data_IF_398650509179
#
_entry.id   IF_398650509179
#
_cell.length_a   1.000
_cell.length_b   1.000
_cell.length_c   1.000
_cell.angle_alpha   90.00
_cell.angle_beta   90.00
_cell.angle_gamma   90.00
#
_symmetry.space_group_name_H-M   'P 1'
#
loop_
_entity.id
_entity.type
_entity.pdbx_description
1 polymer ?
#
# COMPACT_ATOMS: atom_id res chain seq x y z
N UNK A 1 8.16 30.35 24.91
CA UNK A 1 8.46 29.55 23.99
C UNK A 1 9.56 29.33 23.11
N UNK A 2 10.17 28.25 23.25
CA UNK A 2 11.42 28.28 22.71
C UNK A 2 11.38 28.37 20.64
N UNK A 3 11.86 29.23 20.72
CA UNK A 3 11.95 29.02 19.02
C UNK A 3 12.77 28.37 18.54
N UNK A 4 12.27 27.32 17.44
CA UNK A 4 13.12 26.47 17.02
C UNK A 4 14.28 26.92 15.73
N UNK A 5 15.24 26.75 16.16
CA UNK A 5 16.26 27.09 15.30
C UNK A 5 15.80 26.25 13.54
N UNK A 6 15.89 27.72 12.76
CA UNK A 6 15.86 27.60 11.31
C UNK A 6 16.52 26.39 10.77
N UNK A 7 17.86 26.01 11.53
CA UNK A 7 18.57 24.38 11.09
C UNK A 7 17.57 23.63 11.56
N UNK A 8 17.00 23.59 12.27
CA UNK A 8 16.60 22.13 13.05
C UNK A 8 15.48 21.49 12.37
N UNK A 9 14.51 23.31 11.95
CA UNK A 9 13.25 22.83 10.89
C UNK A 9 13.59 22.39 9.51
N UNK A 10 14.73 22.72 9.08
CA UNK A 10 15.59 21.94 7.81
C UNK A 10 15.61 20.71 7.79
N UNK A 11 16.29 20.44 8.87
CA UNK A 11 16.11 18.38 9.61
C UNK A 11 14.76 17.79 9.50
N UNK A 12 14.00 18.39 10.01
CA UNK A 12 13.07 17.88 10.77
C UNK A 12 11.77 17.52 9.17
N UNK A 13 11.73 18.71 8.54
CA UNK A 13 11.68 19.04 7.03
C UNK A 13 12.09 17.67 6.08
N UNK A 14 13.29 17.65 5.94
CA UNK A 14 14.28 16.66 5.38
C UNK A 14 13.33 15.05 5.69
N UNK A 15 13.71 14.66 6.80
CA UNK A 15 13.62 13.47 7.38
C UNK A 15 12.22 13.01 7.52
N UNK A 16 10.75 13.90 7.38
CA UNK A 16 9.09 13.98 6.47
C UNK A 16 9.39 13.72 5.46
N UNK A 17 10.25 14.45 4.33
CA UNK A 17 10.14 14.19 2.89
C UNK A 17 10.58 12.57 2.57
N UNK A 18 12.05 12.55 3.17
CA UNK A 18 12.59 10.48 2.80
C UNK A 18 11.54 9.71 3.11
N UNK A 19 10.86 9.86 4.71
CA UNK A 19 9.66 8.65 5.10
C UNK A 19 8.36 8.84 3.97
N UNK A 20 8.44 10.11 3.48
CA UNK A 20 6.80 9.93 2.38
C UNK A 20 7.30 8.78 1.27
N UNK A 21 8.44 9.35 0.54
CA UNK A 21 8.78 8.85 -0.54
C UNK A 21 8.80 7.23 -0.27
N UNK A 22 9.44 6.77 0.45
CA UNK A 22 9.49 5.38 0.59
C UNK A 22 8.61 4.98 1.32
N UNK A 23 7.45 5.37 1.51
CA UNK A 23 6.12 5.00 1.51
C UNK A 23 5.45 4.76 0.56
N UNK A 24 6.03 5.73 -0.70
CA UNK A 24 5.38 6.17 -1.86
C UNK A 24 5.94 5.07 -3.04
N UNK A 25 6.79 4.34 -2.89
CA UNK A 25 7.82 3.40 -3.97
C UNK A 25 7.42 2.06 -3.03
N UNK A 26 7.19 2.03 -2.00
CA UNK A 26 6.84 0.64 -1.79
C UNK A 26 5.27 0.36 -1.96
N UNK A 27 4.80 1.22 -2.04
CA UNK A 27 3.05 1.25 -2.20
C UNK A 27 2.77 0.92 -4.01
N UNK A 28 3.70 1.84 -4.24
CA UNK A 28 3.77 1.91 -6.22
C UNK A 28 4.50 0.46 -6.32
N UNK A 29 5.31 -0.29 -5.89
CA UNK A 29 5.86 -1.80 -6.30
C UNK A 29 4.21 -2.73 -5.86
N UNK A 30 3.77 -2.02 -4.61
CA UNK A 30 3.07 -3.72 -4.68
C UNK A 30 1.93 -3.33 -5.83
N UNK A 31 1.59 -2.04 -5.83
CA UNK A 31 0.78 -1.43 -7.26
C UNK A 31 1.11 -2.00 -8.45
N UNK A 32 2.28 -1.99 -8.52
CA UNK A 32 2.75 -2.97 -9.93
C UNK A 32 2.55 -4.35 -10.09
N UNK A 33 3.18 -4.65 -8.95
CA UNK A 33 2.98 -6.43 -8.75
C UNK A 33 1.69 -7.10 -9.14
N UNK A 34 0.49 -6.20 -8.17
CA UNK A 34 -1.00 -6.67 -8.25
C UNK A 34 -1.83 -6.27 -9.63
N UNK A 35 -1.30 -5.48 -10.40
CA UNK A 35 -1.13 -4.80 -11.85
C UNK A 35 -0.94 -6.00 -12.86
N UNK A 36 0.70 -6.46 -12.71
CA UNK A 36 1.22 -7.32 -13.26
C UNK A 36 0.03 -8.91 -12.83
N UNK A 37 -0.34 -9.19 -12.36
CA UNK A 37 -1.06 -10.52 -11.95
C UNK A 37 -2.49 -10.31 -12.99
N UNK A 38 -2.78 -9.27 -13.50
CA UNK A 38 -3.95 -9.22 -14.35
C UNK A 38 -3.46 -8.58 -15.99
N UNK A 39 -3.88 -9.10 -17.11
CA UNK A 39 -3.17 -9.19 -18.47
C UNK A 39 -4.10 -8.05 -19.00
N UNK A 40 -3.24 -7.48 -20.16
CA UNK A 40 -3.41 -6.61 -20.77
C UNK A 40 -4.30 -5.21 -19.72
N UNK A 41 -4.62 -4.56 -19.09
CA UNK A 41 -5.53 -3.38 -18.51
C UNK A 41 -6.54 -4.01 -18.15
N UNK A 42 -6.80 -4.68 -17.68
CA UNK A 42 -8.44 -5.62 -16.94
C UNK A 42 -8.54 -4.43 -15.61
N UNK A 43 -7.54 -4.08 -15.00
CA UNK A 43 -7.31 -3.13 -13.91
C UNK A 43 -8.12 -1.96 -14.09
N UNK A 44 -9.50 -1.61 -13.46
CA UNK A 44 -10.16 -0.36 -14.35
C UNK A 44 -9.73 0.54 -12.97
N UNK A 45 -9.94 0.32 -11.70
CA UNK A 45 -9.04 0.82 -9.92
C UNK A 45 -8.34 -0.25 -9.29
N UNK A 46 -7.33 0.34 -8.62
CA UNK A 46 -7.04 -0.37 -7.70
C UNK A 46 -6.72 0.63 -6.73
N UNK A 47 -7.18 0.49 -5.66
CA UNK A 47 -7.01 1.33 -4.01
C UNK A 47 -6.42 0.08 -2.73
N UNK A 48 -5.26 1.11 -2.38
CA UNK A 48 -5.35 0.69 -1.07
C UNK A 48 -5.98 1.12 0.18
N UNK A 49 -7.33 0.05 0.85
CA UNK A 49 -7.71 1.00 1.80
C UNK A 49 -7.15 0.58 2.97
N UNK A 50 -6.12 -0.43 3.16
CA UNK A 50 -5.71 -0.53 4.42
C UNK A 50 -4.05 -0.73 4.47
N UNK A 51 -3.07 -0.15 5.53
CA UNK A 51 -1.57 -0.23 5.64
C UNK A 51 -1.51 -0.48 7.16
N UNK A 52 -0.64 -1.47 7.95
CA UNK A 52 -0.53 -1.86 8.91
C UNK A 52 0.73 -1.75 9.02
N UNK A 53 1.65 -0.86 9.82
CA UNK A 53 3.45 -1.27 10.22
C UNK A 53 3.21 -2.49 11.30
N UNK A 54 4.36 -3.02 11.21
CA UNK A 54 4.96 -4.17 12.42
C UNK A 54 5.34 -3.61 12.80
N UNK A 55 6.67 -4.49 13.47
CA UNK A 55 8.02 -4.13 14.45
C UNK A 55 8.90 -4.11 12.99
N UNK A 56 10.29 -3.38 13.46
CA UNK A 56 11.32 -3.65 12.32
C UNK A 56 11.02 -2.69 11.22
N UNK A 57 9.84 -2.38 10.73
CA UNK A 57 9.72 -1.61 9.56
C UNK A 57 8.57 -2.36 8.33
N UNK A 58 8.64 -3.92 9.36
CA UNK A 58 7.78 -4.64 8.39
C UNK A 58 6.30 -3.59 7.86
N UNK A 59 5.74 -3.98 6.90
CA UNK A 59 4.42 -3.44 6.33
C UNK A 59 3.47 -4.67 5.27
N UNK A 60 2.25 -4.04 6.02
CA UNK A 60 1.19 -4.86 5.21
C UNK A 60 0.35 -4.01 4.24
N UNK A 61 -0.23 -4.32 3.24
CA UNK A 61 -1.62 -3.67 2.81
C UNK A 61 -2.73 -4.52 2.34
N UNK A 62 -3.71 -3.68 2.28
CA UNK A 62 -4.81 -4.19 1.70
C UNK A 62 -5.21 -3.71 0.69
N UNK A 63 -5.71 -4.36 -0.69
CA UNK A 63 -6.13 -3.22 -1.69
C UNK A 63 -7.25 -4.34 -1.78
N UNK A 64 -8.04 -3.29 -3.04
CA UNK A 64 -9.21 -3.35 -3.50
C UNK A 64 -9.48 -3.03 -5.20
N UNK A 65 -9.18 -4.30 -6.00
CA UNK A 65 -8.47 -4.39 -7.52
C UNK A 65 -9.89 -4.66 -7.91
N UNK A 66 -10.52 -3.72 -8.78
CA UNK A 66 -11.70 -3.75 -9.68
C UNK A 66 -10.84 -3.71 -11.07
N UNK A 67 -11.89 -5.02 -11.71
CA UNK A 67 -11.46 -5.08 -12.90
C UNK A 67 -12.42 -5.37 -14.13
N UNK A 68 -12.23 -6.06 -15.26
CA UNK A 68 -13.17 -6.62 -15.97
C UNK A 68 -13.54 -7.59 -15.48
N UNK A 69 -13.05 -8.66 -14.75
CA UNK A 69 -13.34 -9.46 -14.11
C UNK A 69 -13.96 -10.07 -13.09
N UNK A 70 -14.24 -8.58 -12.19
CA UNK A 70 -14.87 -8.28 -11.22
C UNK A 70 -13.83 -7.35 -10.00
N UNK A 71 -14.42 -7.69 -8.70
CA UNK A 71 -13.61 -7.06 -7.68
C UNK A 71 -12.32 -8.52 -7.13
N UNK A 72 -11.42 -7.79 -6.70
CA UNK A 72 -10.76 -9.02 -5.72
C UNK A 72 -9.95 -7.74 -4.68
N UNK A 73 -9.70 -8.76 -3.40
CA UNK A 73 -9.19 -8.21 -3.05
C UNK A 73 -8.03 -8.79 -2.41
N UNK A 74 -6.76 -8.22 -2.43
CA UNK A 74 -5.47 -8.27 -2.36
C UNK A 74 -4.86 -7.68 -1.13
N UNK A 75 -3.69 -9.03 -0.59
CA UNK A 75 -2.40 -8.92 0.33
C UNK A 75 -1.64 -8.36 -0.13
N UNK A 76 -1.07 -7.58 0.62
CA UNK A 76 0.49 -6.90 0.32
C UNK A 76 1.40 -6.94 1.47
N UNK A 77 2.82 -7.45 1.47
CA UNK A 77 3.82 -7.55 2.50
C UNK A 77 5.40 -6.87 1.88
N UNK A 78 5.87 -6.15 2.75
CA UNK A 78 6.86 -5.56 2.55
C UNK A 78 7.94 -6.44 3.94
N UNK A 79 9.01 -6.75 3.69
CA UNK A 79 10.09 -7.04 5.19
C UNK A 79 10.96 -6.69 4.44
N UNK A 80 11.92 -5.55 5.70
CA UNK A 80 13.49 -4.62 5.50
C UNK A 80 14.35 -6.02 5.52
N UNK A 81 15.69 -5.33 4.97
CA UNK A 81 16.51 -6.27 4.87
C UNK A 81 17.44 -7.18 6.31
N UNK A 82 16.71 -6.10 7.40
CA UNK A 82 17.43 -6.91 8.58
C UNK A 82 15.61 -8.49 9.14
N UNK A 83 15.01 -8.05 8.50
CA UNK A 83 13.97 -9.22 8.73
C UNK A 83 13.99 -10.72 7.48
N UNK A 84 14.98 -11.24 8.31
CA UNK A 84 15.09 -12.80 7.70
C UNK A 84 13.42 -13.50 7.12
N UNK A 85 13.22 -13.68 5.90
CA UNK A 85 12.23 -14.39 4.89
C UNK A 85 12.68 -15.23 4.44
N UNK A 86 11.96 -15.85 4.08
CA UNK A 86 11.98 -17.44 3.06
C UNK A 86 11.43 -16.99 1.28
N UNK A 87 11.12 -15.77 1.58
CA UNK A 87 10.01 -15.66 0.74
C UNK A 87 10.93 -14.48 0.05
N UNK A 88 10.13 -13.73 -1.28
CA UNK A 88 10.58 -11.88 -1.71
C UNK A 88 10.31 -11.12 -1.19
N UNK A 89 11.38 -9.75 -0.89
CA UNK A 89 11.07 -9.12 0.37
C UNK A 89 9.72 -7.78 0.38
N UNK A 90 9.38 -8.12 -1.12
CA UNK A 90 8.01 -7.27 -1.44
C UNK A 90 7.24 -8.43 -2.14
N UNK A 91 6.07 -8.73 -1.93
CA UNK A 91 5.09 -9.16 -2.22
C UNK A 91 3.60 -9.55 -2.20
N UNK A 92 2.62 -9.81 -3.29
CA UNK A 92 1.34 -9.51 -3.01
C UNK A 92 0.59 -10.89 -3.64
N UNK A 93 -0.21 -11.11 -3.10
CA UNK A 93 -1.55 -12.37 -3.01
C UNK A 93 -2.99 -11.73 -3.54
N UNK A 94 -3.36 -12.12 -4.40
CA UNK A 94 -4.94 -12.21 -4.15
C UNK A 94 -5.48 -13.19 -2.98
N UNK A 95 -5.96 -12.51 -1.85
CA UNK A 95 -6.61 -12.96 -0.68
C UNK A 95 -7.97 -13.66 -0.78
N UNK A 96 -8.61 -12.90 -2.05
CA UNK A 96 -10.10 -13.25 -2.24
C UNK A 96 -10.73 -12.57 -3.56
N UNK A 97 -11.21 -13.19 -4.55
CA UNK A 97 -12.65 -12.88 -5.38
C UNK A 97 -13.54 -12.50 -4.68
N UNK A 98 -14.18 -11.07 -4.61
CA UNK A 98 -15.17 -10.70 -4.10
C UNK A 98 -16.87 -10.67 -5.08
N UNK A 99 -17.50 -11.08 -4.21
CA UNK A 99 -18.52 -10.83 -5.27
C UNK A 99 -18.75 -9.64 -5.79
N UNK A 100 -20.12 -9.02 -6.11
CA UNK A 100 -20.53 -8.01 -6.99
C UNK A 100 -20.79 -6.95 -5.94
N UNK A 101 -20.23 -5.98 -5.72
CA UNK A 101 -20.66 -4.78 -4.52
C UNK A 101 -21.02 -3.89 -5.21
N UNK A 102 -22.29 -3.52 -4.13
CA UNK A 102 -22.57 -2.29 -4.61
C UNK A 102 -22.31 -1.14 -4.45
N UNK A 103 -22.72 0.33 -4.96
CA UNK A 103 -22.11 1.33 -5.17
C UNK A 103 -21.68 2.23 -3.37
N UNK A 104 -23.05 1.52 -2.69
CA UNK A 104 -22.87 2.13 -1.17
C UNK A 104 -21.25 1.05 -0.70
N UNK A 105 -21.06 -0.18 -1.05
CA UNK A 105 -20.26 -0.87 -0.57
C UNK A 105 -18.79 -0.54 -0.89
N UNK A 106 -18.67 -0.53 -2.08
CA UNK A 106 -17.68 -0.03 -2.62
C UNK A 106 -17.26 1.06 -2.24
N UNK A 107 -18.07 2.47 -1.65
CA UNK A 107 -17.87 3.59 -1.44
C UNK A 107 -17.39 3.89 0.14
N UNK A 108 -18.10 2.30 1.14
CA UNK A 108 -17.30 1.99 2.23
C UNK A 108 -15.95 1.29 2.33
N UNK A 109 -15.89 0.87 1.28
CA UNK A 109 -14.67 0.10 1.04
C UNK A 109 -13.24 1.64 0.45
N UNK A 110 -13.41 2.23 0.20
CA UNK A 110 -12.57 3.15 -0.43
C UNK A 110 -12.60 4.45 0.90
N UNK A 111 -13.48 4.51 1.28
CA UNK A 111 -13.42 5.45 2.50
C UNK A 111 -12.41 4.83 3.82
N UNK A 112 -12.12 3.65 4.16
CA UNK A 112 -11.18 3.03 4.96
C UNK A 112 -9.77 3.47 4.90
N UNK A 113 -9.86 4.55 3.40
CA UNK A 113 -8.41 4.78 3.73
C UNK A 113 -8.20 6.18 4.42
N UNK A 114 -7.86 5.42 5.94
CA UNK A 114 -8.17 6.79 6.87
C UNK A 114 -6.87 6.51 7.75
#
# INVERSE_FOLDING_TARGET
>A
MPSLSRGVLALIFLLASASGAANDEISQEWAHLIKADFQDGCVNRLDQYLTTFGSNGVRFGAWLVQTCEGNFEYGASYYPLNVRTENKRIGVRQTQKLPPLTPVQLQGMYSLKG
#
